data_IF_968643774012
#
_entry.id   IF_968643774012
#
_cell.length_a   1.000
_cell.length_b   1.000
_cell.length_c   1.000
_cell.angle_alpha   90.00
_cell.angle_beta   90.00
_cell.angle_gamma   90.00
#
_symmetry.space_group_name_H-M   'P 1'
#
loop_
_entity.id
_entity.type
_entity.pdbx_description
1 polymer ?
#
# COMPACT_ATOMS: atom_id res chain seq x y z
N UNK A 1 0.41 13.23 -9.33
CA UNK A 1 -0.08 12.05 -10.27
C UNK A 1 -1.24 11.44 -8.94
N UNK A 2 -2.53 10.83 -9.48
CA UNK A 2 -3.58 9.80 -8.73
C UNK A 2 -2.36 8.35 -8.78
N UNK A 3 -2.09 7.57 -7.63
CA UNK A 3 -1.76 6.52 -7.46
C UNK A 3 -2.72 5.57 -8.03
N UNK A 4 -2.22 4.02 -8.77
CA UNK A 4 -2.82 3.49 -9.15
C UNK A 4 -3.11 2.12 -8.23
N UNK A 5 -3.88 1.49 -8.89
CA UNK A 5 -4.17 -0.18 -7.72
C UNK A 5 -4.27 -0.95 -8.86
N UNK A 6 -3.37 -2.11 -9.35
CA UNK A 6 -3.34 -2.87 -10.02
C UNK A 6 -3.91 -4.00 -9.14
N UNK A 7 -4.63 -4.75 -9.62
CA UNK A 7 -4.95 -6.77 -9.08
C UNK A 7 -3.97 -7.30 -9.46
N UNK A 8 -3.60 -8.47 -8.66
CA UNK A 8 -2.33 -9.58 -8.83
C UNK A 8 -3.61 -10.49 -9.35
N UNK A 9 -3.48 -11.18 -7.52
CA UNK A 9 -4.33 -12.53 -8.05
C UNK A 9 -4.90 -12.58 -6.67
N UNK A 10 -6.07 -13.39 -6.04
CA UNK A 10 -7.15 -13.25 -4.83
C UNK A 10 -7.24 -11.82 -4.49
N UNK A 11 -6.89 -11.30 -3.48
CA UNK A 11 -7.32 -9.89 -2.94
C UNK A 11 -5.87 -9.29 -2.68
N UNK A 12 -4.97 -9.82 -3.25
CA UNK A 12 -3.89 -8.59 -3.03
C UNK A 12 -3.50 -7.56 -4.74
N UNK A 13 -3.10 -7.08 -4.24
CA UNK A 13 -2.71 -5.64 -5.36
C UNK A 13 -1.24 -5.20 -5.15
N UNK A 14 -1.03 -4.53 -6.14
CA UNK A 14 0.28 -3.62 -6.40
C UNK A 14 0.22 -2.09 -6.75
N UNK A 15 0.82 -1.28 -5.92
CA UNK A 15 0.85 0.14 -6.57
C UNK A 15 2.32 0.08 -7.32
N UNK A 16 2.03 0.42 -8.54
CA UNK A 16 3.30 0.73 -9.36
C UNK A 16 3.98 1.90 -8.56
N UNK A 17 5.70 1.82 -8.16
CA UNK A 17 6.35 2.87 -7.67
C UNK A 17 7.59 2.25 -8.04
N UNK A 18 8.46 3.24 -7.80
CA UNK A 18 9.78 2.90 -8.16
C UNK A 18 10.33 1.48 -6.99
N UNK A 19 9.83 0.88 -6.09
CA UNK A 19 9.64 0.05 -5.18
C UNK A 19 8.73 -0.86 -5.30
N UNK A 20 7.65 -0.57 -6.05
CA UNK A 20 6.62 -1.28 -5.57
C UNK A 20 5.70 -1.36 -4.08
N UNK A 21 5.07 -1.16 -4.14
CA UNK A 21 4.27 -1.26 -2.71
C UNK A 21 3.01 -2.34 -3.03
N UNK A 22 3.18 -3.20 -2.06
CA UNK A 22 2.04 -4.37 -1.70
C UNK A 22 0.51 -4.09 -0.96
N UNK A 23 -0.53 -4.54 -1.33
CA UNK A 23 -1.39 -4.60 -0.73
C UNK A 23 -2.09 -5.51 -0.30
N UNK A 24 -2.41 -6.32 0.54
CA UNK A 24 -3.46 -7.36 0.75
C UNK A 24 -4.63 -6.58 1.67
N UNK A 25 -6.06 -6.83 1.04
CA UNK A 25 -6.87 -6.98 1.79
C UNK A 25 -8.07 -7.84 1.76
N UNK A 26 -8.74 -8.13 3.25
CA UNK A 26 -9.36 -9.19 3.90
C UNK A 26 -10.59 -8.31 4.08
N UNK A 27 -11.58 -8.87 4.37
CA UNK A 27 -12.93 -8.28 5.11
C UNK A 27 -12.88 -7.00 5.24
N UNK A 28 -12.37 -6.24 3.93
CA UNK A 28 -12.33 -4.92 4.36
C UNK A 28 -10.82 -4.02 5.00
N UNK A 29 -10.16 -5.16 5.51
CA UNK A 29 -8.94 -4.49 6.62
C UNK A 29 -7.25 -4.98 5.40
N UNK A 30 -6.87 -4.06 5.36
CA UNK A 30 -5.74 -4.31 4.13
C UNK A 30 -4.44 -4.21 5.67
N UNK A 31 -3.67 -5.11 4.78
CA UNK A 31 -2.27 -4.81 5.44
C UNK A 31 -1.21 -4.72 3.78
N UNK A 32 -0.54 -3.55 4.35
CA UNK A 32 0.33 -3.00 3.59
C UNK A 32 1.78 -3.63 3.95
N UNK A 33 2.19 -3.73 2.22
CA UNK A 33 3.99 -4.29 2.50
C UNK A 33 4.34 -3.14 1.58
N UNK A 34 5.48 -2.93 2.61
CA UNK A 34 6.21 -1.37 2.25
C UNK A 34 5.22 -0.10 2.33
N UNK A 35 5.90 0.73 2.79
CA UNK A 35 4.94 2.30 3.45
C UNK A 35 5.09 2.96 2.23
N UNK A 36 6.27 2.75 0.62
CA UNK A 36 6.36 3.81 -0.03
C UNK A 36 7.80 5.00 0.26
N UNK A 37 8.47 5.79 -0.46
CA UNK A 37 9.11 6.17 -0.48
C UNK A 37 9.69 7.75 0.44
N UNK A 38 8.35 8.04 0.44
CA UNK A 38 8.49 8.90 1.30
C UNK A 38 6.79 9.48 1.83
N UNK A 39 7.20 10.51 2.52
CA UNK A 39 5.79 10.40 3.60
C UNK A 39 4.42 11.10 2.85
N UNK A 40 4.66 11.94 1.41
CA UNK A 40 3.52 12.20 0.51
C UNK A 40 2.91 10.48 -0.03
N UNK A 41 4.10 10.03 -0.47
CA UNK A 41 3.29 8.63 -0.91
C UNK A 41 2.61 8.05 -0.01
N UNK A 42 3.14 7.48 1.40
CA UNK A 42 1.95 7.51 2.32
C UNK A 42 1.10 7.68 2.82
N UNK A 43 0.68 9.02 2.30
CA UNK A 43 -0.53 9.98 2.60
C UNK A 43 -1.39 9.37 1.73
N UNK A 44 -1.29 9.19 0.03
CA UNK A 44 -1.44 9.11 -0.81
C UNK A 44 -1.65 7.70 -1.15
N UNK A 45 -1.23 6.72 -0.59
CA UNK A 45 -1.59 5.23 -0.07
C UNK A 45 -2.63 5.10 0.88
N UNK A 46 -2.54 5.75 2.18
CA UNK A 46 -3.64 5.72 2.76
C UNK A 46 -5.07 6.48 2.22
N UNK A 47 -4.83 7.38 1.68
CA UNK A 47 -6.32 7.96 1.02
C UNK A 47 -6.81 7.25 0.33
N UNK A 48 -5.99 6.09 -0.61
CA UNK A 48 -6.57 5.65 -2.14
C UNK A 48 -7.18 3.92 -1.54
N UNK A 49 -6.15 3.54 0.23
CA UNK A 49 -7.11 2.60 1.05
C UNK A 49 -8.57 3.11 1.48
N UNK A 50 -8.58 4.27 2.42
CA UNK A 50 -9.91 4.97 2.87
C UNK A 50 -11.25 5.00 1.71
N UNK A 51 -10.55 5.64 0.60
CA UNK A 51 -11.52 5.95 -0.09
C UNK A 51 -12.14 4.91 -0.89
N UNK A 52 -11.49 3.18 -0.82
CA UNK A 52 -12.28 2.17 -0.99
C UNK A 52 -13.11 1.78 0.04
N UNK A 53 -13.53 2.36 1.21
CA UNK A 53 -13.84 1.62 2.46
C UNK A 53 -13.12 0.75 3.15
N UNK A 54 -12.01 0.45 3.05
CA UNK A 54 -10.71 -0.48 3.39
C UNK A 54 -10.37 0.55 4.74
N UNK A 55 -9.96 -0.29 5.62
CA UNK A 55 -9.23 -0.12 6.99
C UNK A 55 -7.55 -0.40 7.15
N UNK A 56 -6.90 0.37 7.35
CA UNK A 56 -5.50 -0.28 7.32
C UNK A 56 -5.40 -0.35 8.54
N UNK A 57 -4.67 -1.61 8.75
CA UNK A 57 -4.68 -2.56 9.94
C UNK A 57 -3.32 -2.75 10.64
N UNK A 58 -2.53 -3.32 9.23
CA UNK A 58 -0.80 -3.70 9.37
C UNK A 58 0.02 -3.12 8.35
N UNK A 59 1.42 -2.44 8.45
CA UNK A 59 2.12 -2.14 7.72
C UNK A 59 2.89 -3.22 7.95
N UNK A 60 3.60 -3.86 6.87
CA UNK A 60 5.21 -4.55 6.75
C UNK A 60 6.09 -4.10 6.15
N UNK A 61 6.85 -4.14 6.43
CA UNK A 61 8.39 -3.39 5.91
C UNK A 61 9.27 -4.71 5.29
N UNK A 62 9.54 -4.94 4.05
CA UNK A 62 9.71 -6.34 3.26
C UNK A 62 11.63 -6.40 4.11
N UNK A 63 12.50 -5.07 4.22
CA UNK A 63 13.21 -4.86 4.97
C UNK A 63 13.35 -3.34 5.25
N UNK A 64 14.24 -3.23 6.10
CA UNK A 64 15.06 -2.11 7.32
C UNK A 64 15.98 -1.30 6.10
N UNK A 65 15.42 -0.71 5.09
CA UNK A 65 16.24 0.54 4.38
C UNK A 65 15.85 2.02 4.07
N UNK A 66 16.74 3.36 4.09
CA UNK A 66 15.74 4.08 4.55
C UNK A 66 14.50 4.81 3.73
N UNK A 67 14.40 3.97 2.48
CA UNK A 67 13.49 4.18 1.39
C UNK A 67 12.44 3.03 2.08
N UNK A 68 11.82 2.98 2.76
CA UNK A 68 10.80 2.17 3.77
C UNK A 68 11.15 2.51 5.42
N UNK A 69 10.91 4.13 5.80
CA UNK A 69 9.99 4.43 7.06
C UNK A 69 9.26 5.54 6.94
#
# INVERSE_FOLDING_TARGET
MALTLLPLTGDTYVIPSASNVGLWVSDGRATLIDSGNDEDAGRQILKLITERGWTLDLIVNTHSNADHI
#
